data_IF_140988235055
#
_entry.id   IF_140988235055
#
_cell.length_a   1.000
_cell.length_b   1.000
_cell.length_c   1.000
_cell.angle_alpha   90.00
_cell.angle_beta   90.00
_cell.angle_gamma   90.00
#
_symmetry.space_group_name_H-M   'P 1'
#
loop_
_entity.id
_entity.type
_entity.pdbx_description
1 polymer ?
#
# COMPACT_ATOMS: atom_id res chain seq x y z
N UNK A 1 -3.18 7.55 -4.27
CA UNK A 1 -2.64 8.45 -5.62
C UNK A 1 -1.74 7.66 -6.73
N UNK A 2 -2.27 7.01 -7.76
CA UNK A 2 -1.32 6.32 -8.30
C UNK A 2 0.20 7.24 -8.93
N UNK A 3 1.05 7.36 -8.14
CA UNK A 3 1.85 8.01 -8.14
C UNK A 3 2.79 7.80 -9.82
N UNK A 4 2.30 9.19 -10.74
CA UNK A 4 2.43 8.76 -12.02
C UNK A 4 0.87 8.60 -13.07
N UNK A 5 0.57 9.02 -13.45
CA UNK A 5 -0.70 9.05 -14.20
C UNK A 5 -0.93 8.39 -15.58
N UNK A 6 -0.16 7.00 -15.73
CA UNK A 6 0.42 6.23 -16.94
C UNK A 6 0.63 4.74 -16.19
N UNK A 7 -0.35 3.64 -15.55
CA UNK A 7 -1.10 2.78 -16.64
C UNK A 7 -1.97 2.52 -15.96
N UNK A 8 -3.47 2.32 -17.11
CA UNK A 8 -4.83 2.23 -16.25
C UNK A 8 -4.65 1.19 -15.72
N UNK A 9 -5.57 0.58 -13.84
CA UNK A 9 -6.30 -0.01 -13.38
C UNK A 9 -5.25 -1.14 -12.26
N UNK A 10 -4.60 -0.26 -11.44
CA UNK A 10 -3.75 -1.16 -10.54
C UNK A 10 -4.49 -1.95 -9.73
N UNK A 11 -5.95 -1.72 -9.05
CA UNK A 11 -6.57 -2.84 -8.04
C UNK A 11 -7.82 -2.58 -8.49
N UNK A 12 -8.56 -3.83 -8.42
CA UNK A 12 -9.65 -4.53 -8.45
C UNK A 12 -11.00 -3.56 -7.97
N UNK A 13 -10.38 -3.26 -6.71
CA UNK A 13 -11.93 -2.74 -6.55
C UNK A 13 -10.70 -1.07 -5.59
N UNK A 14 -10.43 -0.04 -6.86
CA UNK A 14 -9.78 1.29 -6.37
C UNK A 14 -10.15 1.82 -5.63
N UNK A 15 -11.56 2.00 -5.84
CA UNK A 15 -11.94 3.36 -4.95
C UNK A 15 -12.16 3.16 -3.38
N UNK A 16 -12.68 1.87 -3.30
CA UNK A 16 -12.02 1.36 -1.63
C UNK A 16 -10.50 1.03 -1.43
N UNK A 17 -9.58 0.80 -2.44
CA UNK A 17 -8.34 0.61 -1.43
C UNK A 17 -8.07 2.46 -1.76
N UNK A 18 -8.40 3.32 -2.43
CA UNK A 18 -8.26 5.04 -1.82
C UNK A 18 -8.57 4.60 -0.48
N UNK A 19 -10.22 4.85 -0.21
CA UNK A 19 -10.89 5.42 1.18
C UNK A 19 -9.90 4.68 2.09
N UNK A 20 -9.41 3.50 2.20
CA UNK A 20 -8.62 2.74 3.14
C UNK A 20 -7.44 3.08 3.19
N UNK A 21 -6.80 3.79 2.16
CA UNK A 21 -5.64 4.26 1.94
C UNK A 21 -5.45 5.39 3.16
N UNK A 22 -6.82 6.31 2.71
CA UNK A 22 -6.57 7.41 3.11
C UNK A 22 -6.57 7.35 4.93
N UNK A 23 -7.27 6.10 4.98
CA UNK A 23 -7.93 6.09 6.31
C UNK A 23 -6.40 5.81 7.32
N UNK A 24 -5.41 4.87 6.93
CA UNK A 24 -4.21 4.07 7.09
C UNK A 24 -3.24 5.31 6.89
N UNK A 25 -3.30 6.88 6.14
CA UNK A 25 -2.23 7.97 6.23
C UNK A 25 -2.50 8.80 7.53
N UNK A 26 -3.51 8.97 7.37
CA UNK A 26 -4.21 9.47 8.81
C UNK A 26 -4.14 9.08 9.80
N UNK A 27 -4.43 7.85 10.21
CA UNK A 27 -3.54 6.75 11.19
C UNK A 27 -2.23 6.93 11.85
N UNK A 28 -1.48 6.40 10.83
CA UNK A 28 -0.23 6.44 10.67
C UNK A 28 0.74 7.74 9.90
N UNK A 29 1.07 8.91 10.21
CA UNK A 29 2.14 9.58 9.35
C UNK A 29 3.11 9.37 8.84
N UNK A 30 3.92 8.71 9.22
CA UNK A 30 5.01 8.00 9.16
C UNK A 30 5.07 6.78 8.38
N UNK A 31 3.98 6.42 7.98
CA UNK A 31 4.02 5.38 6.94
C UNK A 31 4.40 6.18 5.48
N UNK A 32 4.92 5.06 4.54
CA UNK A 32 5.82 5.60 3.12
C UNK A 32 5.19 4.43 2.58
N UNK A 33 4.25 5.22 1.42
CA UNK A 33 3.72 4.43 0.11
C UNK A 33 4.79 4.62 -0.82
N UNK A 34 4.90 3.28 -1.59
CA UNK A 34 5.89 2.83 -2.70
C UNK A 34 4.89 1.93 -3.87
N UNK A 35 5.30 1.91 -4.91
CA UNK A 35 4.92 0.95 -5.73
C UNK A 35 6.52 -0.17 -5.62
N UNK A 36 6.66 -1.30 -5.38
CA UNK A 36 7.43 -2.42 -5.18
C UNK A 36 6.94 -3.33 -6.04
N UNK A 37 7.92 -4.30 -6.77
CA UNK A 37 7.60 -5.51 -7.35
C UNK A 37 7.50 -6.37 -6.37
N UNK A 38 6.46 -7.71 -5.98
CA UNK A 38 6.19 -8.96 -5.50
C UNK A 38 6.33 -9.80 -6.50
N UNK A 39 7.18 -10.78 -5.70
CA UNK A 39 7.40 -12.15 -6.91
C UNK A 39 6.44 -13.29 -5.68
N UNK A 40 5.24 -13.91 -7.03
CA UNK A 40 4.66 -14.55 -5.97
C UNK A 40 5.05 -15.82 -6.07
N UNK A 41 4.31 -16.48 -5.74
CA UNK A 41 4.65 -18.31 -5.41
C UNK A 41 4.75 -19.41 -6.63
N UNK A 42 4.29 -18.47 -7.63
CA UNK A 42 4.57 -19.10 -9.20
C UNK A 42 5.73 -19.01 -9.95
N UNK A 43 6.38 -17.79 -9.26
CA UNK A 43 7.62 -17.14 -10.07
C UNK A 43 6.90 -15.74 -11.28
N UNK A 44 5.35 -15.42 -10.84
CA UNK A 44 5.15 -14.34 -11.55
C UNK A 44 5.72 -13.16 -10.93
N UNK A 45 5.41 -12.13 -11.53
CA UNK A 45 5.74 -10.54 -11.12
C UNK A 45 4.81 -9.75 -11.14
N UNK A 46 4.64 -8.79 -10.35
CA UNK A 46 3.67 -7.73 -10.13
C UNK A 46 4.11 -6.55 -9.27
N UNK A 47 3.86 -5.53 -10.17
CA UNK A 47 3.97 -3.73 -8.90
C UNK A 47 2.96 -4.18 -8.33
N UNK A 48 3.37 -3.87 -6.63
CA UNK A 48 2.05 -4.05 -5.43
C UNK A 48 2.28 -2.57 -4.78
N UNK A 49 1.41 -1.96 -4.15
CA UNK A 49 0.91 -0.92 -2.96
C UNK A 49 1.87 -1.30 -1.98
N UNK A 50 3.41 -1.05 -1.47
CA UNK A 50 3.84 -1.58 -0.17
C UNK A 50 3.34 -0.24 0.66
N UNK A 51 3.13 -0.81 1.89
CA UNK A 51 2.92 -0.28 3.02
C UNK A 51 4.55 0.11 3.82
N UNK A 52 5.20 1.05 3.91
CA UNK A 52 6.68 0.99 4.81
C UNK A 52 6.80 1.61 6.10
N UNK A 53 6.83 1.44 7.72
CA UNK A 53 7.17 2.00 8.36
C UNK A 53 6.27 1.58 9.53
N UNK A 54 6.48 1.72 10.97
CA UNK A 54 6.62 1.29 12.38
C UNK A 54 4.53 1.83 12.95
N UNK A 55 4.34 0.12 13.53
CA UNK A 55 3.15 0.55 13.84
C UNK A 55 3.44 0.77 15.48
N UNK A 56 2.79 1.84 16.75
CA UNK A 56 3.61 1.79 17.46
C UNK A 56 2.58 0.26 18.34
N UNK A 57 3.05 -0.49 19.36
CA UNK A 57 2.63 -1.91 19.84
C UNK A 57 2.92 -1.39 21.12
N UNK A 58 1.43 -1.23 21.88
CA UNK A 58 1.48 -1.41 23.00
C UNK A 58 1.97 -3.10 23.87
N UNK A 59 3.36 -2.31 24.80
CA UNK A 59 3.60 -4.19 25.24
C UNK A 59 3.36 -4.19 26.83
N UNK A 60 2.69 -5.17 27.47
CA UNK A 60 2.65 -5.15 28.77
C UNK A 60 2.13 -3.80 29.59
N UNK A 61 2.21 -4.23 30.78
CA UNK A 61 1.78 -3.17 31.70
C UNK A 61 2.62 -2.36 32.31
#
# INVERSE_FOLDING_TARGET
>A
MCVDGSEFNCYKFRDLTIEELKNVSKTYPNFTFSMNTYTFKDGSQKDLLNFSGTVPVKYGK
#
